data_IF_713969335650
#
_entry.id   IF_713969335650
#
_cell.length_a   1.000
_cell.length_b   1.000
_cell.length_c   1.000
_cell.angle_alpha   90.00
_cell.angle_beta   90.00
_cell.angle_gamma   90.00
#
_symmetry.space_group_name_H-M   'P 1'
#
loop_
_entity.id
_entity.type
_entity.pdbx_description
1 polymer ?
#
# COMPACT_ATOMS: atom_id res chain seq x y z
N UNK A 1 12.32 -11.33 -15.62
CA UNK A 1 12.28 -10.67 -15.09
C UNK A 1 10.48 -10.00 -14.78
N UNK A 2 10.64 -9.29 -13.94
CA UNK A 2 9.06 -8.88 -13.23
C UNK A 2 8.53 -7.78 -13.89
N UNK A 3 7.57 -8.03 -15.05
CA UNK A 3 7.50 -7.27 -15.95
C UNK A 3 5.95 -6.40 -15.63
N UNK A 4 6.18 -5.25 -15.67
CA UNK A 4 5.22 -3.89 -15.22
C UNK A 4 4.12 -4.01 -15.76
N UNK A 5 3.19 -4.25 -14.92
CA UNK A 5 1.80 -4.09 -15.34
C UNK A 5 1.34 -2.85 -15.54
N UNK A 6 0.86 -2.12 -16.78
CA UNK A 6 -0.02 -1.23 -17.00
C UNK A 6 -1.34 -1.44 -17.24
N UNK A 7 -2.20 -0.81 -16.19
CA UNK A 7 -3.66 -0.25 -16.13
C UNK A 7 -3.88 0.99 -17.07
N UNK A 8 -4.55 1.10 -18.27
CA UNK A 8 -5.33 1.76 -18.47
C UNK A 8 -6.28 2.32 -18.87
N UNK A 9 -7.13 3.13 -18.18
CA UNK A 9 -8.19 4.06 -17.84
C UNK A 9 -8.60 4.72 -18.93
N UNK A 10 -9.65 4.28 -19.41
CA UNK A 10 -10.46 5.34 -20.85
C UNK A 10 -10.80 6.67 -20.55
N UNK A 11 -9.94 7.50 -21.44
CA UNK A 11 -10.39 9.00 -20.87
C UNK A 11 -11.96 9.48 -20.64
N UNK A 12 -12.96 8.80 -21.22
CA UNK A 12 -14.08 8.97 -21.03
C UNK A 12 -14.54 8.71 -19.53
N UNK A 13 -14.23 7.59 -18.83
CA UNK A 13 -14.55 7.82 -17.19
C UNK A 13 -13.60 8.68 -16.22
N UNK A 14 -12.50 8.75 -17.06
CA UNK A 14 -11.61 10.26 -16.16
C UNK A 14 -12.77 11.27 -16.36
N UNK A 15 -13.08 11.69 -17.72
CA UNK A 15 -13.65 12.73 -17.47
C UNK A 15 -15.32 12.94 -16.24
N UNK A 16 -15.84 11.61 -16.42
CA UNK A 16 -17.39 10.80 -15.36
C UNK A 16 -16.94 11.39 -14.12
N UNK A 17 -15.49 11.25 -13.69
CA UNK A 17 -15.13 11.08 -12.43
C UNK A 17 -14.78 12.19 -11.55
N UNK A 18 -15.66 12.67 -10.66
CA UNK A 18 -15.85 13.79 -9.97
C UNK A 18 -14.52 14.44 -9.12
N UNK A 19 -12.88 13.97 -10.06
CA UNK A 19 -11.95 14.12 -9.27
C UNK A 19 -11.47 15.12 -10.06
N UNK A 20 -10.40 16.11 -9.24
CA UNK A 20 -9.67 17.18 -9.97
C UNK A 20 -8.86 16.93 -10.78
N UNK A 21 -8.39 17.40 -12.09
CA UNK A 21 -7.81 16.67 -13.38
C UNK A 21 -6.15 16.43 -12.93
N UNK A 22 -6.06 17.32 -11.91
CA UNK A 22 -4.31 17.41 -11.81
C UNK A 22 -3.81 16.51 -10.91
N UNK A 23 -5.15 15.85 -10.04
CA UNK A 23 -4.17 14.72 -8.81
C UNK A 23 -5.02 13.53 -9.42
N UNK A 24 -6.41 12.95 -10.40
CA UNK A 24 -6.61 11.60 -10.45
C UNK A 24 -5.83 10.53 -10.71
N UNK A 25 -4.46 10.55 -11.34
CA UNK A 25 -3.50 9.65 -11.04
C UNK A 25 -3.45 9.09 -9.65
N UNK A 26 -3.08 10.07 -8.70
CA UNK A 26 -2.64 9.98 -7.52
C UNK A 26 -3.89 9.54 -6.76
N UNK A 27 -5.06 9.77 -6.98
CA UNK A 27 -6.28 9.40 -6.42
C UNK A 27 -6.70 8.38 -6.84
N UNK A 28 -6.80 7.82 -8.01
CA UNK A 28 -6.90 6.15 -8.61
C UNK A 28 -5.88 5.48 -7.82
N UNK A 29 -4.30 5.93 -7.98
CA UNK A 29 -3.49 4.97 -6.92
C UNK A 29 -3.82 4.58 -5.90
N UNK A 30 -4.14 5.36 -4.94
CA UNK A 30 -4.37 5.79 -3.57
C UNK A 30 -5.75 4.52 -3.57
N UNK A 31 -6.70 4.79 -4.39
CA UNK A 31 -8.08 4.30 -3.86
C UNK A 31 -7.63 2.19 -4.36
N UNK A 32 -6.87 2.21 -5.70
CA UNK A 32 -6.48 0.93 -5.92
C UNK A 32 -5.37 0.24 -5.12
N UNK A 33 -4.36 1.10 -4.24
CA UNK A 33 -3.61 0.82 -3.47
C UNK A 33 -4.25 -0.06 -1.73
N UNK A 34 -5.49 1.36 -1.64
CA UNK A 34 -5.74 0.69 -0.72
C UNK A 34 -7.01 -0.45 -0.92
N UNK A 35 -7.81 -0.53 -1.96
CA UNK A 35 -8.55 -1.68 -1.86
C UNK A 35 -7.72 -3.43 -2.06
N UNK A 36 -5.92 -3.10 -2.67
CA UNK A 36 -5.19 -4.09 -2.34
C UNK A 36 -5.02 -4.54 -0.93
N UNK A 37 -4.58 -3.35 0.06
CA UNK A 37 -4.09 -3.47 1.06
C UNK A 37 -5.61 -4.06 2.13
N UNK A 38 -6.92 -4.03 1.89
CA UNK A 38 -7.99 -4.12 2.41
C UNK A 38 -8.15 -5.62 2.05
N UNK A 39 -7.74 -5.87 0.83
CA UNK A 39 -7.76 -7.64 0.40
C UNK A 39 -6.55 -8.76 1.10
N UNK A 40 -5.96 -7.70 1.66
CA UNK A 40 -4.58 -8.38 2.12
C UNK A 40 -3.53 -8.86 1.32
N UNK A 41 -4.11 -8.23 -0.20
CA UNK A 41 -2.90 -9.15 -1.40
C UNK A 41 -1.69 -8.31 -1.50
N UNK A 42 -1.31 -7.25 -0.62
CA UNK A 42 -0.27 -6.24 -0.34
C UNK A 42 0.25 -6.13 0.47
N UNK A 43 1.44 -5.51 0.98
CA UNK A 43 1.62 -5.01 2.97
C UNK A 43 1.49 -3.79 2.85
N UNK A 44 1.53 -3.57 4.36
CA UNK A 44 1.47 -1.86 4.21
C UNK A 44 2.85 -1.29 3.73
N UNK A 45 3.89 -1.61 3.55
CA UNK A 45 4.87 -1.56 2.99
C UNK A 45 5.12 -1.62 1.58
N UNK A 46 4.36 -2.55 0.84
CA UNK A 46 4.04 -2.54 -0.43
C UNK A 46 3.68 -1.42 -0.85
N UNK A 47 2.40 -1.29 -0.30
CA UNK A 47 1.12 0.08 -0.38
C UNK A 47 2.07 1.15 -0.31
N UNK A 48 2.84 1.34 0.65
CA UNK A 48 3.48 2.67 0.75
C UNK A 48 4.34 3.10 -0.52
N UNK A 49 4.83 1.76 -1.25
CA UNK A 49 5.82 2.12 -2.48
C UNK A 49 4.83 2.05 -3.85
N UNK A 50 3.74 1.77 -3.51
CA UNK A 50 2.75 1.81 -4.80
C UNK A 50 1.74 2.75 -4.98
N UNK A 51 1.48 3.62 -3.90
CA UNK A 51 1.27 5.02 -3.64
C UNK A 51 1.80 6.26 -3.71
N UNK A 52 3.08 6.00 -3.28
CA UNK A 52 4.44 7.09 -3.13
C UNK A 52 4.38 7.40 -2.04
N UNK A 53 3.31 7.33 -1.00
CA UNK A 53 3.02 8.31 -0.04
C UNK A 53 4.63 7.42 1.11
N UNK A 54 4.42 8.11 2.33
CA UNK A 54 5.11 7.42 3.55
C UNK A 54 4.42 6.66 4.20
N UNK A 55 5.54 5.99 5.61
CA UNK A 55 4.24 5.32 6.49
C UNK A 55 3.15 6.10 7.06
N UNK A 56 3.37 7.05 7.36
CA UNK A 56 2.47 8.18 8.47
C UNK A 56 1.50 8.49 7.66
N UNK A 57 1.50 9.14 6.13
CA UNK A 57 0.86 9.72 5.33
C UNK A 57 -0.11 8.31 4.76
N UNK A 58 0.32 6.68 4.60
CA UNK A 58 -0.62 6.52 4.34
C UNK A 58 -1.36 5.51 5.29
N UNK A 59 -0.74 5.56 6.97
CA UNK A 59 -1.66 5.38 7.88
C UNK A 59 -2.87 6.84 8.17
N UNK A 60 -2.72 7.76 7.81
CA UNK A 60 -3.36 8.87 7.91
C UNK A 60 -5.12 8.71 6.79
N UNK A 61 -4.37 8.31 5.53
CA UNK A 61 -5.09 7.76 4.31
C UNK A 61 -6.20 6.89 5.09
N UNK A 62 -5.69 5.55 5.98
CA UNK A 62 -6.00 4.58 5.74
C UNK A 62 -7.20 5.00 7.39
N UNK A 63 -6.61 6.10 8.24
CA UNK A 63 -7.99 6.33 9.35
C UNK A 63 -9.10 7.71 8.82
N UNK A 64 -8.84 8.20 7.95
CA UNK A 64 -9.40 9.30 7.19
C UNK A 64 -10.53 8.81 6.00
N UNK A 65 -10.15 6.92 6.18
CA UNK A 65 -11.68 6.21 5.32
C UNK A 65 -11.98 5.32 6.20
N UNK A 66 -11.91 5.23 7.25
CA UNK A 66 -12.41 4.27 8.37
C UNK A 66 -11.81 2.59 7.97
N UNK A 67 -10.41 3.01 7.21
CA UNK A 67 -9.74 1.51 6.96
C UNK A 67 -9.22 0.47 8.59
N UNK A 68 -9.41 -0.59 8.78
CA UNK A 68 -8.73 -1.24 10.21
C UNK A 68 -7.35 -1.46 9.54
N UNK A 69 -6.60 -0.69 10.71
CA UNK A 69 -5.18 -1.07 10.38
C UNK A 69 -5.15 -2.92 10.45
N UNK A 70 -4.85 -3.18 9.44
CA UNK A 70 -4.58 -4.55 9.57
C UNK A 70 -3.17 -4.81 10.05
N UNK A 71 -2.92 -4.60 11.12
CA UNK A 71 -1.40 -5.21 11.69
C UNK A 71 -1.34 -6.83 11.50
N UNK A 72 -0.56 -7.37 10.61
CA UNK A 72 -0.89 -8.67 10.10
C UNK A 72 0.18 -9.54 11.33
N UNK A 73 -0.33 -10.42 11.60
CA UNK A 73 -0.08 -11.34 12.43
C UNK A 73 1.36 -11.56 12.31
N UNK A 74 2.05 -11.31 10.75
CA UNK A 74 3.23 -11.18 10.47
C UNK A 74 4.16 -10.21 10.74
N UNK A 75 3.61 -9.12 10.79
CA UNK A 75 4.08 -7.74 11.04
C UNK A 75 4.43 -7.90 12.62
N UNK A 76 3.37 -8.44 13.46
CA UNK A 76 3.95 -8.23 14.79
C UNK A 76 4.51 -10.13 15.29
N UNK A 77 4.58 -10.88 14.32
CA UNK A 77 5.66 -11.53 14.58
C UNK A 77 7.01 -11.07 14.54
N UNK A 78 6.89 -10.32 13.16
CA UNK A 78 8.37 -9.53 13.03
C UNK A 78 8.94 -8.39 13.88
N UNK A 79 8.09 -8.04 14.32
CA UNK A 79 8.61 -7.02 15.79
C UNK A 79 8.96 -7.74 16.93
N UNK A 80 7.96 -9.29 17.11
CA UNK A 80 8.42 -9.90 18.36
C UNK A 80 9.66 -10.90 18.24
N UNK A 81 10.27 -11.00 16.52
CA UNK A 81 11.61 -11.84 16.45
C UNK A 81 12.75 -10.34 16.97
N UNK A 82 12.43 -9.16 16.05
CA UNK A 82 13.28 -8.48 16.48
C UNK A 82 13.17 -7.71 17.87
N UNK A 83 12.18 -7.48 18.84
CA UNK A 83 12.30 -7.17 20.39
C UNK A 83 13.14 -8.63 20.65
N UNK A 84 12.75 -9.57 20.90
CA UNK A 84 13.45 -10.93 21.00
C UNK A 84 14.97 -11.40 20.99
N UNK A 85 15.16 -10.55 19.95
CA UNK A 85 16.87 -11.00 19.63
C UNK A 85 16.80 -12.25 18.55
N UNK A 86 16.20 -12.74 18.36
CA UNK A 86 16.06 -14.52 17.53
C UNK A 86 16.35 -13.80 15.89
N UNK A 87 17.97 -12.59 16.00
CA UNK A 87 18.38 -13.14 14.31
C UNK A 87 19.31 -14.12 14.55
N UNK A 88 18.79 -15.52 13.87
CA UNK A 88 19.51 -16.62 13.38
C UNK A 88 20.17 -16.15 12.34
N UNK A 89 21.59 -15.99 12.60
CA UNK A 89 22.73 -15.65 11.71
C UNK A 89 22.60 -16.38 10.34
N UNK A 90 21.81 -15.89 9.11
CA UNK A 90 22.05 -16.72 7.73
C UNK A 90 22.44 -15.48 7.20
N UNK A 91 23.51 -14.90 7.15
CA UNK A 91 24.07 -13.78 5.82
C UNK A 91 24.09 -14.44 5.49
N UNK A 92 23.39 -14.37 4.30
CA UNK A 92 24.11 -15.20 2.88
C UNK A 92 25.40 -13.91 2.23
N UNK A 93 26.11 -14.22 2.24
CA UNK A 93 27.63 -13.80 1.35
C UNK A 93 27.16 -14.87 0.07
#
# INVERSE_FOLDING_TARGET
>A
MPDDITLTIPSSIVQEMKLPPDTVKEELTNELTLGLYQRGIITSAQACRLSGLDRFQFEELLWKRHIQLHYSEEDLEKDIKYATGKFCCTVYF
#
